data_IF_094439590837
#
_entry.id   IF_094439590837
#
_cell.length_a   1.000
_cell.length_b   1.000
_cell.length_c   1.000
_cell.angle_alpha   90.00
_cell.angle_beta   90.00
_cell.angle_gamma   90.00
#
_symmetry.space_group_name_H-M   'P 1'
#
loop_
_entity.id
_entity.type
_entity.pdbx_description
1 polymer ?
#
# COMPACT_ATOMS: atom_id res chain seq x y z
N UNK A 1 1.04 -0.24 7.37
CA UNK A 1 0.78 -1.41 6.39
C UNK A 1 -0.14 -0.82 4.81
N UNK A 2 -1.24 -0.17 5.43
CA UNK A 2 -2.10 0.11 3.88
C UNK A 2 -1.53 1.20 2.59
N UNK A 3 -0.61 2.60 3.57
CA UNK A 3 0.23 3.02 2.80
C UNK A 3 1.48 2.46 2.45
N UNK A 4 2.06 1.60 2.80
CA UNK A 4 3.28 1.16 2.07
C UNK A 4 2.32 0.38 1.03
N UNK A 5 1.73 -0.56 1.17
CA UNK A 5 1.01 -1.29 -0.32
C UNK A 5 0.61 -0.59 -1.36
N UNK A 6 -0.24 0.84 -1.10
CA UNK A 6 -0.54 1.81 -1.91
C UNK A 6 0.49 2.36 -2.47
N UNK A 7 1.99 2.87 -2.23
CA UNK A 7 2.86 3.27 -2.60
C UNK A 7 3.90 2.42 -3.41
N UNK A 8 3.69 1.35 -2.72
CA UNK A 8 4.53 0.08 -3.93
C UNK A 8 3.60 0.02 -5.12
N UNK A 9 2.11 -0.24 -5.20
CA UNK A 9 1.47 -0.35 -6.43
C UNK A 9 1.68 0.86 -6.97
N UNK A 10 1.77 1.60 -7.16
CA UNK A 10 1.97 3.11 -7.57
C UNK A 10 3.11 3.26 -8.20
N UNK A 11 4.06 2.90 -7.33
CA UNK A 11 6.16 2.87 -7.68
C UNK A 11 5.94 2.04 -8.99
N UNK A 12 5.32 0.82 -8.70
CA UNK A 12 5.20 -0.41 -9.81
C UNK A 12 5.00 0.21 -11.28
N UNK A 13 4.17 1.73 -11.43
CA UNK A 13 4.39 1.95 -12.69
C UNK A 13 2.78 1.27 -12.90
N UNK A 14 1.84 0.73 -12.57
CA UNK A 14 0.32 0.29 -12.63
C UNK A 14 -0.22 1.36 -12.72
N UNK A 15 -0.75 1.73 -14.10
CA UNK A 15 -1.49 3.29 -14.03
C UNK A 15 -3.45 3.05 -13.59
N UNK A 16 -3.88 1.87 -13.51
CA UNK A 16 -4.69 1.36 -12.87
C UNK A 16 -4.90 1.86 -11.64
N UNK A 17 -3.63 1.13 -10.60
CA UNK A 17 -3.21 1.61 -9.08
C UNK A 17 -3.20 2.86 -8.92
N UNK A 18 -2.56 4.15 -9.74
CA UNK A 18 -2.27 5.40 -9.71
C UNK A 18 -3.66 5.56 -9.76
N UNK A 19 -4.68 5.62 -10.22
CA UNK A 19 -6.28 5.60 -10.50
C UNK A 19 -7.31 5.25 -9.27
N UNK A 20 -6.67 4.21 -9.31
CA UNK A 20 -7.25 3.75 -7.75
C UNK A 20 -6.94 4.87 -6.66
N UNK A 21 -5.60 5.13 -6.53
CA UNK A 21 -4.97 6.03 -5.36
C UNK A 21 -5.50 7.32 -5.80
N UNK A 22 -5.51 7.78 -6.46
CA UNK A 22 -6.52 9.22 -6.81
C UNK A 22 -8.01 9.31 -6.28
N UNK A 23 -8.53 8.06 -6.30
CA UNK A 23 -9.99 7.65 -6.07
C UNK A 23 -10.08 7.85 -4.43
N UNK A 24 -9.00 6.88 -3.96
CA UNK A 24 -9.06 7.14 -2.20
C UNK A 24 -9.02 7.81 -2.19
N UNK A 25 -7.86 9.17 -2.28
CA UNK A 25 -8.24 10.09 -2.19
C UNK A 25 -8.77 11.36 -2.25
N UNK A 26 -9.96 11.01 -3.54
CA UNK A 26 -10.80 12.22 -3.36
C UNK A 26 -12.03 11.51 -2.63
N UNK A 27 -12.41 10.07 -2.11
CA UNK A 27 -13.34 9.40 -1.04
C UNK A 27 -13.06 10.16 0.28
N UNK A 28 -12.46 10.79 0.78
CA UNK A 28 -12.22 11.43 1.93
C UNK A 28 -12.91 10.07 3.03
N UNK A 29 -13.69 10.96 4.05
CA UNK A 29 -14.57 10.21 4.75
C UNK A 29 -15.67 9.72 4.43
N UNK A 30 -16.40 9.79 3.04
CA UNK A 30 -17.64 9.17 2.75
C UNK A 30 -17.42 7.83 2.75
N UNK A 31 -17.05 6.45 3.48
CA UNK A 31 -17.41 5.17 3.70
C UNK A 31 -16.73 5.27 4.68
N UNK A 32 -17.46 3.76 5.33
CA UNK A 32 -15.92 3.28 6.01
C UNK A 32 -14.42 2.77 5.46
N UNK A 33 -13.61 3.68 6.34
CA UNK A 33 -12.10 3.21 5.75
C UNK A 33 -11.49 1.82 5.41
N UNK A 34 -12.09 1.05 5.96
CA UNK A 34 -12.20 -0.56 5.54
C UNK A 34 -12.66 -0.90 4.15
N UNK A 35 -13.35 0.00 3.22
CA UNK A 35 -14.44 -0.13 2.19
C UNK A 35 -13.68 0.61 1.52
N UNK A 36 -13.29 1.81 1.90
CA UNK A 36 -11.99 2.73 0.92
C UNK A 36 -11.08 2.04 0.58
N UNK A 37 -10.38 1.53 1.79
CA UNK A 37 -8.85 1.19 1.22
C UNK A 37 -9.02 -0.26 0.61
N UNK A 38 -10.06 -1.17 0.62
CA UNK A 38 -10.84 -2.45 -0.22
C UNK A 38 -10.40 -1.59 -1.81
N UNK A 39 -11.38 -0.99 -1.82
CA UNK A 39 -11.45 -0.14 -3.48
C UNK A 39 -10.57 0.45 -3.54
N UNK A 40 -9.53 0.89 -2.48
CA UNK A 40 -8.32 1.40 -3.62
C UNK A 40 -7.26 0.10 -3.46
N UNK A 41 -7.73 -1.18 -3.72
CA UNK A 41 -6.99 -1.84 -3.62
C UNK A 41 -6.30 -2.64 -2.77
N UNK A 42 -6.38 -2.44 -1.89
CA UNK A 42 -5.58 -2.98 -0.60
C UNK A 42 -6.81 -3.30 0.55
N UNK A 43 -7.28 -4.78 0.61
CA UNK A 43 -8.10 -5.09 1.48
C UNK A 43 -6.92 -5.39 2.86
N UNK A 44 -7.89 -4.84 4.19
CA UNK A 44 -7.33 -4.67 5.35
C UNK A 44 -7.41 -6.19 5.93
N UNK A 45 -8.50 -6.83 5.61
CA UNK A 45 -9.04 -8.06 6.27
C UNK A 45 -7.81 -9.50 5.82
N UNK A 46 -7.34 -8.68 4.61
CA UNK A 46 -6.03 -10.10 4.61
C UNK A 46 -4.56 -9.56 5.10
N UNK A 47 -4.38 -11.07 5.08
CA UNK A 47 -2.60 -10.97 5.71
C UNK A 47 -1.84 -9.91 5.01
N UNK A 48 -1.60 -10.10 3.54
CA UNK A 48 -0.98 -9.61 2.57
C UNK A 48 -0.35 -8.12 2.99
N UNK A 49 -1.49 -7.18 3.14
CA UNK A 49 -0.69 -5.74 3.17
C UNK A 49 -0.15 -5.95 4.70
N UNK A 50 -0.20 -6.32 5.47
CA UNK A 50 1.23 -6.49 6.86
C UNK A 50 2.23 -7.51 6.18
N UNK A 51 1.83 -8.79 5.30
CA UNK A 51 3.34 -9.41 4.72
C UNK A 51 3.97 -8.51 3.84
N UNK A 52 3.17 -7.75 3.23
CA UNK A 52 3.96 -6.77 2.24
C UNK A 52 4.75 -5.38 2.55
N UNK A 53 4.74 -5.51 3.82
CA UNK A 53 5.17 -4.19 4.57
C UNK A 53 5.89 -4.99 5.12
N UNK A 54 6.37 -5.61 6.00
CA UNK A 54 7.46 -6.24 6.60
C UNK A 54 8.49 -7.01 5.68
N UNK A 55 8.42 -7.47 4.29
CA UNK A 55 9.10 -7.37 3.02
C UNK A 55 9.85 -6.61 2.81
N UNK A 56 9.18 -4.77 2.70
CA UNK A 56 9.76 -3.65 2.49
C UNK A 56 10.52 -3.41 3.75
N UNK A 57 10.42 -3.60 5.09
CA UNK A 57 11.11 -3.62 6.23
C UNK A 57 12.50 -4.69 6.41
N UNK A 58 12.23 -5.69 5.82
CA UNK A 58 13.71 -6.24 5.40
C UNK A 58 14.05 -5.98 4.47
N UNK A 59 13.56 -5.54 3.70
CA UNK A 59 14.50 -5.53 1.97
C UNK A 59 15.48 -4.00 2.58
N UNK A 60 14.91 -2.75 3.22
CA UNK A 60 15.29 -1.62 4.01
C UNK A 60 16.43 -2.17 4.97
N UNK A 61 16.56 -3.11 5.59
CA UNK A 61 17.30 -3.44 6.39
C UNK A 61 18.35 -4.26 6.10
N UNK A 62 18.22 -4.94 5.10
CA UNK A 62 19.25 -5.43 4.34
C UNK A 62 19.89 -4.92 3.57
N UNK A 63 19.48 -3.73 3.17
CA UNK A 63 20.03 -2.39 2.56
C UNK A 63 21.05 -1.53 3.18
N UNK A 64 20.93 -1.13 4.45
CA UNK A 64 21.30 -0.82 5.88
C UNK A 64 22.71 -1.66 5.90
N UNK A 65 22.43 -2.70 6.56
CA UNK A 65 23.66 -3.85 6.35
C UNK A 65 24.91 -3.66 5.32
N UNK A 66 24.52 -3.75 4.03
CA UNK A 66 25.56 -3.54 2.84
C UNK A 66 26.45 -2.34 3.24
N UNK A 67 26.18 -1.04 3.40
CA UNK A 67 26.22 -0.16 3.83
C UNK A 67 27.31 0.26 5.02
N UNK A 68 27.20 -0.35 6.00
CA UNK A 68 28.13 -0.51 7.14
C UNK A 68 29.27 -1.14 6.98
#
# INVERSE_FOLDING_TARGET
AAATCLAQNVLAGDQKATGRYLQFLKSGGSDYPLNILKAAGVDMTEPKPLVTTLQVFSKLLAELEQLL
#
